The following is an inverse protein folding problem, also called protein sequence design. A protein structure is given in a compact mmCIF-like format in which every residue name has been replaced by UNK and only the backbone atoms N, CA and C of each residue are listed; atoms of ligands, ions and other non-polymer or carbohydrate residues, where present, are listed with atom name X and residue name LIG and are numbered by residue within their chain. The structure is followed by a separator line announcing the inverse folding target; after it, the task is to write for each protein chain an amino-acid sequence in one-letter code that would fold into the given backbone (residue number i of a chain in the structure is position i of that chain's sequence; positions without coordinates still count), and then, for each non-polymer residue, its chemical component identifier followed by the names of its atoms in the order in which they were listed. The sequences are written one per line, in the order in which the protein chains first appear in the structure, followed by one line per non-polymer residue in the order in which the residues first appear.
data_IF_162063185234
#
_entry.id   IF_162063185234
#
_cell.length_a   1.000
_cell.length_b   1.000
_cell.length_c   1.000
_cell.angle_alpha   90.00
_cell.angle_beta   90.00
_cell.angle_gamma   90.00
#
_symmetry.space_group_name_H-M   'P 1'
#
loop_
_entity.id
_entity.type
_entity.pdbx_description
1 polymer ?
#
# COMPACT_ATOMS: atom_id res chain seq x y z
N UNK A 1 -19.35 -35.76 -63.34
CA UNK A 1 -18.97 -35.39 -64.26
C UNK A 1 -17.71 -34.12 -64.17
N UNK A 2 -16.43 -34.97 -64.02
CA UNK A 2 -15.48 -34.50 -65.66
C UNK A 2 -14.56 -33.21 -65.18
N UNK A 3 -13.72 -33.34 -64.54
CA UNK A 3 -12.30 -32.65 -65.90
C UNK A 3 -11.98 -31.51 -66.17
N UNK A 4 -10.88 -30.33 -65.86
CA UNK A 4 -9.72 -31.22 -66.29
C UNK A 4 -8.53 -30.08 -65.81
N UNK A 5 -7.30 -30.95 -65.24
CA UNK A 5 -6.12 -30.69 -64.72
C UNK A 5 -5.45 -29.68 -65.75
N UNK A 6 -4.71 -28.75 -65.81
CA UNK A 6 -3.54 -28.73 -67.17
C UNK A 6 -2.47 -27.90 -65.99
N UNK A 7 -0.81 -28.72 -66.30
CA UNK A 7 0.28 -28.25 -65.80
C UNK A 7 1.38 -27.59 -66.93
N UNK A 8 2.03 -26.75 -66.58
CA UNK A 8 3.69 -26.89 -67.14
C UNK A 8 4.10 -25.82 -66.89
N UNK A 9 5.39 -26.24 -66.55
CA UNK A 9 6.69 -26.36 -66.67
C UNK A 9 7.91 -24.82 -66.40
N UNK A 10 8.64 -23.90 -65.97
CA UNK A 10 10.06 -24.88 -66.14
C UNK A 10 10.32 -23.81 -66.77
N UNK A 11 11.91 -23.46 -66.29
CA UNK A 11 13.07 -23.11 -66.57
C UNK A 11 14.05 -22.52 -66.11
N UNK A 12 14.94 -22.66 -65.94
CA UNK A 12 16.23 -22.25 -65.42
C UNK A 12 16.97 -21.30 -65.87
N UNK A 13 17.28 -20.12 -65.29
CA UNK A 13 19.26 -19.98 -66.07
C UNK A 13 20.20 -19.74 -64.74
N UNK A 14 21.00 -19.80 -64.99
CA UNK A 14 22.39 -20.12 -63.82
C UNK A 14 23.19 -18.71 -63.92
N UNK A 15 23.70 -18.39 -62.88
CA UNK A 15 25.61 -17.77 -63.32
C UNK A 15 25.58 -16.39 -63.62
N UNK A 16 26.44 -15.59 -62.52
CA UNK A 16 27.68 -15.31 -62.22
C UNK A 16 28.20 -14.87 -61.36
N UNK A 17 29.39 -15.43 -60.57
CA UNK A 17 30.55 -14.83 -59.98
C UNK A 17 30.52 -13.73 -60.23
N UNK A 18 31.03 -12.66 -59.48
CA UNK A 18 31.95 -11.42 -59.15
C UNK A 18 32.50 -11.25 -58.19
N UNK A 19 33.82 -11.94 -57.59
CA UNK A 19 34.66 -11.63 -56.47
C UNK A 19 35.32 -10.16 -56.91
N UNK A 20 35.14 -9.11 -55.44
CA UNK A 20 35.67 -7.59 -55.36
C UNK A 20 35.68 -7.29 -54.41
N UNK A 21 37.44 -7.33 -54.31
CA UNK A 21 37.95 -7.38 -52.67
C UNK A 21 37.86 -5.88 -52.12
N UNK A 22 37.79 -5.79 -50.88
CA UNK A 22 38.30 -4.94 -49.85
C UNK A 22 38.40 -3.29 -50.34
N UNK A 23 37.71 -2.70 -49.31
CA UNK A 23 37.98 -1.06 -48.77
C UNK A 23 37.81 -1.08 -47.23
N UNK A 24 38.68 -0.60 -46.49
CA UNK A 24 38.40 -0.20 -45.22
C UNK A 24 37.71 1.54 -45.08
N UNK A 25 36.52 1.51 -44.60
CA UNK A 25 36.08 2.80 -44.59
C UNK A 25 35.40 3.01 -43.52
N UNK A 26 36.22 3.72 -42.24
CA UNK A 26 35.73 3.75 -41.15
C UNK A 26 34.24 4.82 -41.07
N UNK A 27 33.08 4.28 -41.34
CA UNK A 27 31.83 4.83 -41.34
C UNK A 27 31.37 5.03 -39.66
N UNK A 28 30.91 6.23 -39.49
CA UNK A 28 30.27 6.25 -37.83
C UNK A 28 29.00 5.18 -37.96
N UNK A 29 29.98 4.20 -36.90
CA UNK A 29 28.84 3.11 -35.99
C UNK A 29 27.55 3.92 -35.68
N UNK A 30 26.26 4.06 -36.44
CA UNK A 30 24.84 4.37 -36.27
C UNK A 30 24.50 3.68 -34.92
N UNK A 31 24.24 4.51 -34.09
CA UNK A 31 23.60 3.85 -33.27
C UNK A 31 22.37 3.06 -33.04
N UNK A 32 22.74 1.60 -33.43
CA UNK A 32 21.77 1.11 -33.66
C UNK A 32 20.39 1.16 -32.57
N UNK A 33 19.26 1.53 -32.91
CA UNK A 33 18.00 1.68 -32.61
C UNK A 33 17.64 0.64 -31.87
N UNK A 34 18.13 0.36 -30.56
CA UNK A 34 17.74 -0.73 -29.90
C UNK A 34 16.26 -0.68 -29.10
N UNK A 35 15.97 -2.50 -30.04
CA UNK A 35 14.80 -2.43 -30.36
C UNK A 35 14.27 -2.79 -28.35
N UNK A 36 13.32 -2.55 -28.07
CA UNK A 36 12.71 -2.58 -27.08
C UNK A 36 13.19 -3.89 -26.50
N UNK A 37 13.54 -3.98 -25.24
CA UNK A 37 14.41 -5.28 -25.07
C UNK A 37 13.67 -6.54 -24.43
N UNK A 38 12.16 -6.68 -24.17
CA UNK A 38 11.20 -7.20 -23.72
C UNK A 38 9.53 -6.94 -24.62
N UNK A 39 9.96 -7.03 -25.73
CA UNK A 39 8.79 -6.84 -26.80
C UNK A 39 8.60 -8.06 -27.06
N UNK A 40 7.17 -8.39 -27.20
CA UNK A 40 6.05 -9.98 -26.72
C UNK A 40 5.93 -10.68 -25.95
N UNK A 41 6.62 -10.13 -24.80
CA UNK A 41 6.72 -10.62 -23.03
C UNK A 41 5.12 -9.65 -22.77
N UNK A 42 4.39 -10.37 -21.70
CA UNK A 42 3.54 -9.70 -21.14
C UNK A 42 3.29 -10.34 -19.55
N UNK A 43 3.55 -9.25 -18.89
CA UNK A 43 3.83 -9.81 -17.15
C UNK A 43 2.49 -9.13 -16.30
N UNK A 44 2.11 -10.51 -15.91
CA UNK A 44 0.91 -9.97 -14.83
C UNK A 44 0.97 -9.55 -13.30
N UNK A 45 0.57 -8.33 -12.96
CA UNK A 45 0.72 -7.79 -11.44
C UNK A 45 -0.34 -8.06 -10.84
N UNK A 46 -0.31 -8.70 -9.69
CA UNK A 46 -1.58 -8.33 -8.87
C UNK A 46 -1.46 -7.57 -7.63
N UNK A 47 -1.99 -6.96 -7.23
CA UNK A 47 -1.94 -6.47 -6.05
C UNK A 47 -3.02 -5.39 -5.25
N UNK A 48 -3.32 -5.08 -4.31
CA UNK A 48 -4.42 -4.79 -3.77
C UNK A 48 -5.52 -3.60 -3.74
N UNK A 49 -5.12 -2.49 -4.50
CA UNK A 49 -5.46 -1.12 -5.48
C UNK A 49 -6.47 -1.04 -6.30
N UNK A 50 -7.50 -0.43 -6.14
CA UNK A 50 -8.68 -0.26 -6.74
C UNK A 50 -8.82 1.27 -7.44
N UNK A 51 -10.10 1.91 -8.32
CA UNK A 51 -10.11 3.10 -8.13
C UNK A 51 -9.27 3.92 -9.05
N UNK A 52 -8.65 5.02 -7.91
CA UNK A 52 -7.63 5.54 -8.01
C UNK A 52 -6.19 5.63 -8.28
N UNK A 53 -5.96 4.69 -7.24
CA UNK A 53 -4.63 4.01 -6.46
C UNK A 53 -4.50 3.04 -8.10
N UNK A 54 -5.01 2.21 -8.55
CA UNK A 54 -4.84 1.39 -9.64
C UNK A 54 -4.82 1.90 -10.87
N UNK A 55 -5.28 3.49 -10.73
CA UNK A 55 -5.49 4.34 -12.40
C UNK A 55 -3.94 4.98 -12.10
N UNK A 56 -3.38 5.44 -11.10
CA UNK A 56 -2.31 5.70 -10.85
C UNK A 56 -0.85 5.18 -10.85
N UNK A 57 -1.10 3.74 -10.43
CA UNK A 57 -0.51 2.60 -10.97
C UNK A 57 -0.04 1.87 -12.27
N UNK A 58 -1.52 2.06 -12.51
CA UNK A 58 -1.67 1.94 -14.27
C UNK A 58 -0.41 3.04 -15.41
N UNK A 59 -0.28 4.61 -14.92
CA UNK A 59 0.80 5.22 -15.25
C UNK A 59 2.28 4.77 -15.07
N UNK A 60 2.57 4.15 -14.20
CA UNK A 60 3.70 2.94 -13.61
C UNK A 60 3.72 2.06 -14.72
N UNK A 61 2.88 1.37 -15.10
CA UNK A 61 3.13 0.32 -15.49
C UNK A 61 3.25 0.37 -17.31
N UNK A 62 2.34 1.59 -17.50
CA UNK A 62 2.27 2.18 -18.70
C UNK A 62 3.71 2.59 -19.48
N UNK A 63 4.63 3.32 -18.36
CA UNK A 63 5.71 4.14 -18.55
C UNK A 63 6.97 2.78 -18.57
N UNK A 64 6.64 1.59 -17.87
CA UNK A 64 7.39 0.42 -17.88
C UNK A 64 7.30 -0.21 -19.60
N UNK A 65 6.17 -0.30 -20.16
CA UNK A 65 5.64 -0.46 -21.14
C UNK A 65 6.29 0.40 -21.83
N UNK A 66 6.62 1.53 -22.12
CA UNK A 66 6.79 2.26 -23.03
C UNK A 66 8.13 2.58 -23.34
N UNK A 67 9.00 2.31 -21.86
CA UNK A 67 10.85 1.99 -21.38
C UNK A 67 11.33 0.48 -22.49
N UNK A 68 10.22 -0.51 -22.09
CA UNK A 68 10.78 -1.32 -22.10
C UNK A 68 10.06 -2.68 -23.59
N UNK A 69 8.98 -2.24 -24.05
CA UNK A 69 8.09 -2.80 -24.80
C UNK A 69 7.48 -4.18 -24.28
N UNK A 70 7.42 -4.56 -22.75
CA UNK A 70 6.52 -5.53 -22.54
C UNK A 70 5.38 -5.05 -22.19
N UNK A 71 4.40 -5.75 -22.37
CA UNK A 71 3.21 -5.29 -21.74
C UNK A 71 3.08 -5.75 -20.44
N UNK A 72 1.81 -5.15 -19.94
CA UNK A 72 1.70 -5.19 -18.49
C UNK A 72 0.06 -5.49 -17.98
N UNK A 73 -0.36 -6.79 -17.13
CA UNK A 73 -1.78 -6.51 -16.80
C UNK A 73 -1.62 -6.25 -15.06
N UNK A 74 -2.62 -5.50 -14.85
CA UNK A 74 -2.89 -5.41 -13.50
C UNK A 74 -4.51 -6.16 -12.59
N UNK A 75 -4.25 -6.52 -12.01
CA UNK A 75 -5.64 -7.76 -11.49
C UNK A 75 -5.40 -7.46 -9.70
N UNK A 76 -6.58 -6.61 -9.75
CA UNK A 76 -7.05 -6.21 -7.80
C UNK A 76 -6.94 -7.66 -7.54
N UNK A 77 -6.73 -7.80 -6.57
CA UNK A 77 -7.26 -8.94 -4.99
C UNK A 77 -8.17 -8.03 -4.21
N UNK A 78 -8.39 -6.98 -4.09
CA UNK A 78 -8.22 -5.97 -2.68
C UNK A 78 -7.58 -6.52 -1.67
N UNK A 79 -8.27 -6.87 -0.69
CA UNK A 79 -7.25 -6.62 0.52
C UNK A 79 -7.25 -8.37 0.72
N UNK A 80 -7.47 -9.17 -0.12
CA UNK A 80 -7.64 -10.63 0.32
C UNK A 80 -6.36 -11.32 -0.28
N UNK A 81 -5.03 -10.30 -0.29
CA UNK A 81 -3.67 -10.70 -1.12
C UNK A 81 -2.96 -12.60 -0.79
N UNK A 82 -3.42 -12.74 0.38
CA UNK A 82 -2.53 -14.00 0.61
C UNK A 82 -3.80 -15.24 0.19
N UNK A 83 -5.06 -14.76 -0.05
CA UNK A 83 -6.05 -16.21 -0.26
C UNK A 83 -5.82 -16.04 -1.63
N UNK A 84 -6.13 -14.58 -2.16
CA UNK A 84 -5.93 -15.03 -3.61
C UNK A 84 -5.11 -15.27 -4.50
N UNK A 85 -3.80 -14.79 -4.35
CA UNK A 85 -3.00 -15.08 -4.80
C UNK A 85 -2.38 -17.04 -4.58
N UNK A 86 -2.48 -17.19 -3.25
CA UNK A 86 -2.46 -18.43 -3.15
C UNK A 86 -3.64 -19.68 -3.47
N UNK A 87 -4.74 -19.22 -4.23
CA UNK A 87 -5.76 -19.51 -5.16
C UNK A 87 -4.92 -20.08 -6.31
N UNK A 88 -4.44 -18.82 -6.92
CA UNK A 88 -3.63 -18.95 -7.81
C UNK A 88 -2.54 -19.57 -8.64
N UNK A 89 -1.89 -19.17 -7.74
CA UNK A 89 -0.83 -20.58 -7.27
C UNK A 89 -1.30 -22.20 -7.58
N UNK A 90 -2.01 -22.16 -6.63
CA UNK A 90 -2.23 -23.82 -6.72
C UNK A 90 -3.41 -24.47 -8.28
N UNK A 91 -3.86 -23.18 -8.61
CA UNK A 91 -4.65 -23.21 -9.83
C UNK A 91 -3.47 -23.31 -11.27
N UNK A 92 -2.25 -23.10 -11.06
CA UNK A 92 -1.14 -23.01 -12.03
C UNK A 92 -1.93 -21.55 -13.09
N UNK A 93 -1.81 -20.24 -12.43
CA UNK A 93 -1.97 -19.57 -12.83
C UNK A 93 -1.51 -17.99 -11.99
N UNK A 94 -0.41 -18.24 -11.49
CA UNK A 94 0.59 -17.41 -11.22
C UNK A 94 0.65 -16.31 -11.84
N UNK A 95 0.41 -15.04 -10.99
CA UNK A 95 0.94 -13.61 -11.10
C UNK A 95 2.36 -13.91 -11.69
N UNK A 96 2.95 -12.84 -12.19
CA UNK A 96 4.33 -12.38 -12.41
C UNK A 96 4.62 -11.73 -11.06
N UNK A 97 4.54 -10.84 -10.51
CA UNK A 97 4.85 -9.84 -9.47
C UNK A 97 3.09 -9.57 -9.11
N UNK A 98 3.81 -9.46 -7.60
CA UNK A 98 2.48 -8.94 -6.69
C UNK A 98 2.85 -8.16 -5.85
N UNK A 99 2.12 -6.90 -5.64
CA UNK A 99 2.43 -5.68 -4.83
C UNK A 99 1.79 -6.28 -3.49
N UNK A 100 2.63 -6.41 -1.93
CA UNK A 100 1.98 -7.23 -1.15
C UNK A 100 2.76 -6.07 0.03
N UNK A 101 1.07 -5.65 1.04
CA UNK A 101 1.71 -4.48 1.97
C UNK A 101 1.82 -4.73 3.00
N UNK A 102 1.54 -6.12 3.32
CA UNK A 102 1.83 -6.92 4.62
C UNK A 102 3.63 -7.49 4.81
N UNK A 103 4.08 -7.55 5.66
CA UNK A 103 5.76 -8.25 5.91
C UNK A 103 5.18 -9.19 6.23
N UNK A 104 4.19 -9.87 6.95
CA UNK A 104 3.60 -10.96 7.25
C UNK A 104 3.27 -12.66 6.68
N UNK A 105 2.06 -11.94 5.36
CA UNK A 105 2.27 -12.50 4.15
C UNK A 105 3.64 -12.51 2.87
N UNK A 106 3.87 -11.57 3.07
CA UNK A 106 5.96 -11.88 2.51
C UNK A 106 6.35 -12.62 3.10
N UNK A 107 6.63 -12.73 4.54
CA UNK A 107 7.13 -13.84 4.73
C UNK A 107 6.35 -15.19 4.38
N UNK A 108 5.26 -14.92 5.13
CA UNK A 108 4.72 -16.66 4.65
C UNK A 108 4.70 -16.96 2.92
N UNK A 109 4.76 -16.33 1.77
CA UNK A 109 5.12 -16.29 0.67
C UNK A 109 6.21 -16.83 0.43
N UNK A 110 7.31 -16.34 0.97
CA UNK A 110 9.35 -16.72 1.29
C UNK A 110 9.06 -18.46 1.96
N UNK A 111 8.41 -18.63 2.90
CA UNK A 111 8.85 -19.75 3.69
C UNK A 111 7.87 -20.84 2.99
N UNK A 112 6.57 -20.62 1.97
CA UNK A 112 6.27 -21.82 1.01
C UNK A 112 6.99 -21.70 -0.18
N UNK A 113 7.94 -21.19 -0.16
CA UNK A 113 9.20 -20.95 -1.37
C UNK A 113 8.46 -20.41 -2.73
N UNK A 114 7.34 -19.78 -2.47
CA UNK A 114 6.86 -19.25 -3.62
C UNK A 114 7.06 -18.08 -4.26
N UNK A 115 8.52 -17.30 -3.16
CA UNK A 115 9.28 -15.94 -3.87
C UNK A 115 10.37 -16.44 -4.54
N UNK A 116 10.77 -15.49 -5.51
CA UNK A 116 12.49 -15.18 -6.03
C UNK A 116 12.66 -14.48 -5.82
N UNK A 117 14.53 -15.06 -4.95
CA UNK A 117 14.95 -13.39 -4.87
C UNK A 117 15.25 -12.69 -5.59
N UNK A 118 15.52 -11.36 -5.32
CA UNK A 118 15.81 -10.27 -6.17
C UNK A 118 16.63 -10.11 -6.89
N UNK A 119 16.85 -9.69 -7.84
CA UNK A 119 18.20 -9.21 -8.70
C UNK A 119 19.09 -8.62 -7.85
N UNK A 120 20.47 -8.86 -8.24
CA UNK A 120 21.96 -7.94 -7.16
C UNK A 120 21.45 -6.71 -8.09
N UNK A 121 21.19 -6.47 -9.10
CA UNK A 121 20.68 -4.76 -9.29
C UNK A 121 19.70 -4.55 -8.15
N UNK A 122 18.79 -5.27 -8.42
CA UNK A 122 17.53 -4.44 -7.06
C UNK A 122 18.13 -4.12 -6.06
N UNK A 123 18.73 -5.38 -5.63
CA UNK A 123 19.69 -5.73 -3.82
C UNK A 123 20.63 -4.14 -4.23
N UNK A 124 21.39 -3.88 -5.13
CA UNK A 124 22.13 -2.98 -4.79
C UNK A 124 21.55 -1.19 -4.88
N UNK A 125 20.40 -1.15 -5.97
CA UNK A 125 19.77 -0.13 -5.66
C UNK A 125 19.15 0.09 -4.21
N UNK A 126 18.51 -1.11 -3.23
CA UNK A 126 17.83 -0.93 -2.52
C UNK A 126 19.09 -0.33 -1.18
N UNK A 127 20.28 -1.08 -1.16
CA UNK A 127 21.28 -0.98 -0.37
C UNK A 127 21.70 0.66 -0.72
N UNK A 128 21.78 1.21 -1.57
CA UNK A 128 22.42 3.22 -2.17
C UNK A 128 21.12 3.65 -1.54
N UNK A 129 19.94 3.27 -2.21
CA UNK A 129 18.54 4.30 -2.08
C UNK A 129 17.89 4.22 -0.91
N UNK A 130 17.63 3.25 -0.43
CA UNK A 130 16.60 2.99 0.12
C UNK A 130 17.22 3.56 2.18
N UNK A 131 16.59 3.34 2.95
CA UNK A 131 16.46 3.42 4.24
C UNK A 131 17.15 1.61 5.05
N UNK A 132 17.54 1.49 5.65
CA UNK A 132 17.88 -0.17 5.78
C UNK A 132 16.62 -0.97 6.48
N UNK A 133 15.90 -0.01 7.14
CA UNK A 133 14.13 -1.03 7.50
C UNK A 133 13.71 -1.13 7.04
N UNK A 134 13.55 -0.64 4.93
CA UNK A 134 12.88 -1.19 4.07
C UNK A 134 13.39 -2.50 3.67
N UNK A 135 15.20 -2.41 3.49
CA UNK A 135 15.94 -3.86 2.99
C UNK A 135 15.90 -4.55 4.09
N UNK A 136 15.21 -4.60 5.11
CA UNK A 136 14.83 -5.35 6.68
C UNK A 136 13.46 -6.05 6.52
N UNK A 137 12.25 -5.41 6.22
CA UNK A 137 11.38 -5.48 5.74
C UNK A 137 11.47 -6.38 4.37
N UNK A 138 11.70 -6.43 3.79
CA UNK A 138 11.60 -7.08 2.05
C UNK A 138 12.29 -7.98 2.35
N UNK A 139 13.38 -8.76 3.19
CA UNK A 139 13.91 -9.81 3.80
C UNK A 139 13.58 -10.75 4.57
N UNK A 140 13.47 -11.74 3.99
CA UNK A 140 13.70 -12.55 5.44
C UNK A 140 15.21 -13.97 5.22
N UNK A 141 15.46 -14.09 6.60
CA UNK A 141 16.80 -14.35 6.54
C UNK A 141 17.76 -13.06 5.91
N UNK A 142 18.91 -13.28 5.29
CA UNK A 142 19.47 -12.73 4.23
C UNK A 142 19.25 -12.78 3.30
N UNK A 143 18.12 -13.06 2.59
CA UNK A 143 18.00 -13.02 1.27
C UNK A 143 16.29 -11.85 1.38
N UNK A 144 16.92 -11.02 0.27
CA UNK A 144 15.66 -9.85 -0.21
C UNK A 144 14.67 -10.92 -1.14
N UNK A 145 13.65 -10.56 -0.98
CA UNK A 145 12.49 -10.89 -1.61
C UNK A 145 11.36 -9.72 -2.21
N UNK A 146 10.93 -8.93 -0.97
CA UNK A 146 10.86 -7.94 -1.28
C UNK A 146 11.43 -6.24 -1.43
N UNK A 147 10.69 -5.71 -2.12
CA UNK A 147 11.67 -4.29 -3.43
C UNK A 147 9.89 -3.31 -2.81
N UNK A 148 10.48 -2.93 -1.64
CA UNK A 148 8.97 -1.77 -1.11
C UNK A 148 9.20 -0.53 -2.23
N UNK A 149 8.62 -0.42 -2.91
CA UNK A 149 7.84 0.28 -3.99
C UNK A 149 7.35 2.04 -3.38
N UNK A 150 6.06 1.58 -2.39
CA UNK A 150 5.34 2.55 -1.69
C UNK A 150 5.80 2.32 -0.27
N UNK A 151 5.27 3.73 0.30
CA UNK A 151 5.31 3.48 1.32
C UNK A 151 3.91 5.08 1.67
N UNK A 152 3.97 4.18 3.00
CA UNK A 152 2.24 5.13 3.79
C UNK A 152 2.94 5.48 4.65
N UNK A 153 2.36 6.81 5.68
CA UNK A 153 2.24 7.76 6.35
C UNK A 153 0.80 7.61 7.19
N UNK A 154 0.66 6.25 7.82
CA UNK A 154 -0.53 6.29 8.61
C UNK A 154 -1.16 6.89 9.52
N UNK A 155 -0.76 7.83 10.02
CA UNK A 155 -0.74 8.72 11.26
C UNK A 155 -1.20 10.33 10.77
N UNK A 156 -2.31 10.25 10.29
CA UNK A 156 -3.31 11.52 9.52
C UNK A 156 -4.59 12.01 9.49
N UNK A 157 -5.14 12.29 9.79
CA UNK A 157 -6.42 12.96 10.39
C UNK A 157 -7.04 13.63 9.56
N UNK A 158 -7.54 13.53 8.09
CA UNK A 158 -7.90 14.23 6.67
C UNK A 158 -9.46 14.62 7.35
N UNK A 159 -9.41 15.72 7.28
CA UNK A 159 -10.84 17.08 7.47
C UNK A 159 -11.50 17.95 6.17
N UNK A 160 -12.44 18.21 5.92
CA UNK A 160 -12.79 19.58 5.14
C UNK A 160 -12.90 20.58 5.97
N UNK A 161 -11.89 21.30 5.15
CA UNK A 161 -11.64 22.87 5.77
C UNK A 161 -13.01 23.94 6.10
N UNK A 162 -13.70 23.33 5.26
CA UNK A 162 -15.19 24.15 5.28
C UNK A 162 -16.22 23.65 6.83
N UNK A 163 -16.21 21.83 6.58
CA UNK A 163 -16.86 21.46 7.89
C UNK A 163 -16.29 21.56 9.35
N UNK A 164 -14.91 22.30 9.21
CA UNK A 164 -14.12 22.39 10.62
C UNK A 164 -14.71 23.88 10.53
N UNK A 165 -14.81 24.60 9.99
CA UNK A 165 -14.98 26.07 9.67
C UNK A 165 -16.03 26.57 10.44
N UNK A 166 -17.12 25.24 9.85
CA UNK A 166 -18.23 25.56 9.90
C UNK A 166 -18.82 25.55 11.32
N UNK A 167 -18.37 24.46 11.94
CA UNK A 167 -18.35 24.20 13.51
C UNK A 167 -17.74 24.80 14.13
N UNK A 168 -16.76 25.99 13.65
CA UNK A 168 -15.79 26.79 14.43
C UNK A 168 -14.90 26.09 15.21
N UNK A 169 -14.31 24.52 14.90
CA UNK A 169 -13.30 23.84 15.38
C UNK A 169 -11.62 24.09 14.80
N UNK A 170 -10.98 24.39 15.24
CA UNK A 170 -9.69 23.67 14.84
C UNK A 170 -9.28 22.67 14.74
N UNK A 171 -7.97 22.24 14.14
CA UNK A 171 -7.25 21.21 14.55
C UNK A 171 -6.93 21.00 15.69
N UNK A 172 -7.44 19.48 16.45
CA UNK A 172 -6.87 19.55 17.93
C UNK A 172 -5.81 18.55 17.92
N UNK A 173 -4.82 19.08 18.87
CA UNK A 173 -3.46 18.47 18.78
C UNK A 173 -3.25 17.44 20.35
N UNK A 174 -4.33 16.93 20.95
CA UNK A 174 -4.41 15.83 21.70
C UNK A 174 -5.96 14.86 21.53
N UNK A 175 -6.36 13.47 21.84
CA UNK A 175 -6.87 12.70 21.54
C UNK A 175 -8.23 13.10 22.34
N UNK A 176 -8.28 13.31 23.62
CA UNK A 176 -9.36 13.99 24.12
C UNK A 176 -9.99 15.32 23.23
N UNK A 177 -8.97 16.19 23.11
CA UNK A 177 -9.66 17.68 22.24
C UNK A 177 -10.00 16.93 21.03
N UNK A 178 -9.69 16.24 20.55
CA UNK A 178 -10.19 15.20 19.10
C UNK A 178 -11.46 14.92 19.22
N UNK A 179 -12.03 14.12 19.96
CA UNK A 179 -13.42 13.65 20.37
C UNK A 179 -14.36 15.00 20.96
N UNK A 180 -13.82 15.45 21.61
CA UNK A 180 -14.42 17.22 22.66
C UNK A 180 -15.00 17.88 21.07
N UNK A 181 -14.12 18.27 19.75
CA UNK A 181 -13.65 18.47 18.67
C UNK A 181 -15.02 17.84 17.86
N UNK A 182 -15.01 16.76 17.95
CA UNK A 182 -15.74 16.08 16.69
C UNK A 182 -17.27 16.05 17.74
N UNK A 183 -17.81 16.48 18.76
CA UNK A 183 -18.63 16.73 19.09
C UNK A 183 -19.66 17.62 19.04
N UNK A 184 -18.19 19.04 18.70
CA UNK A 184 -18.80 20.30 18.16
C UNK A 184 -18.89 20.24 17.03
N UNK A 185 -18.24 19.35 15.43
CA UNK A 185 -18.65 18.99 14.39
C UNK A 185 -20.24 18.09 14.57
N UNK A 186 -20.17 17.19 15.15
CA UNK A 186 -21.69 16.82 15.20
C UNK A 186 -22.79 17.64 15.51
N UNK A 187 -22.37 18.40 16.41
CA UNK A 187 -23.78 19.34 16.76
C UNK A 187 -23.87 20.48 15.42
N UNK A 188 -22.77 20.43 14.52
CA UNK A 188 -23.19 21.53 13.34
C UNK A 188 -23.91 20.69 12.25
N UNK A 189 -24.35 19.48 12.56
CA UNK A 189 -25.00 18.34 11.30
C UNK A 189 -24.47 17.52 10.52
N UNK A 190 -22.79 17.34 10.64
CA UNK A 190 -22.21 16.50 10.15
C UNK A 190 -21.78 15.02 11.82
N UNK A 191 -21.68 14.15 11.57
CA UNK A 191 -20.78 13.34 12.04
C UNK A 191 -19.21 13.68 12.05
N UNK A 192 -19.04 13.65 13.59
CA UNK A 192 -17.46 13.76 13.49
C UNK A 192 -16.48 13.34 12.44
N UNK A 193 -16.82 11.78 12.63
CA UNK A 193 -15.80 11.05 11.55
C UNK A 193 -16.61 9.96 10.63
N UNK A 194 -15.95 9.34 9.49
CA UNK A 194 -16.39 8.55 8.70
C UNK A 194 -15.39 7.24 8.75
N UNK A 195 -15.57 6.59 9.58
CA UNK A 195 -14.56 5.24 10.02
C UNK A 195 -14.99 4.08 8.73
N UNK A 196 -13.47 3.74 8.37
CA UNK A 196 -13.81 2.32 7.41
C UNK A 196 -13.84 0.71 7.86
N UNK A 197 -14.72 0.36 8.81
CA UNK A 197 -14.95 -0.75 9.62
C UNK A 197 -14.92 -1.72 8.22
N UNK A 198 -15.46 -1.99 7.47
CA UNK A 198 -15.88 -2.77 6.70
C UNK A 198 -14.16 -3.78 6.59
N UNK A 199 -13.64 -3.10 6.15
CA UNK A 199 -11.72 -3.81 5.40
C UNK A 199 -10.97 -4.55 6.65
N UNK A 200 -11.43 -3.98 7.97
CA UNK A 200 -10.40 -4.39 9.10
C UNK A 200 -9.25 -3.47 9.21
N UNK A 201 -8.83 -3.46 8.51
CA UNK A 201 -7.47 -2.98 8.58
C UNK A 201 -7.12 -1.50 8.93
N UNK A 202 -8.19 -0.84 8.26
CA UNK A 202 -8.49 0.60 9.24
C UNK A 202 -8.53 0.41 10.77
N UNK A 203 -9.40 -1.05 10.87
CA UNK A 203 -9.32 -0.31 12.08
C UNK A 203 -8.11 -0.70 13.38
N UNK A 204 -7.28 -1.64 12.62
CA UNK A 204 -6.22 -2.20 13.51
C UNK A 204 -5.38 -0.55 13.02
N UNK A 205 -5.10 0.57 12.13
CA UNK A 205 -4.53 1.60 12.08
C UNK A 205 -5.12 2.87 13.36
N UNK A 206 -6.43 2.40 13.55
CA UNK A 206 -7.02 3.49 15.29
C UNK A 206 -6.53 2.85 16.35
N UNK A 207 -6.06 1.40 16.35
CA UNK A 207 -5.54 1.21 17.90
C UNK A 207 -4.07 1.23 17.84
N UNK A 208 -3.55 0.96 16.91
CA UNK A 208 -2.06 1.03 16.51
C UNK A 208 -1.61 2.52 17.31
N UNK A 209 -2.63 3.77 16.65
CA UNK A 209 -1.69 4.65 16.54
C UNK A 209 -2.01 5.38 18.07
N UNK A 210 -3.03 4.80 18.59
CA UNK A 210 -3.55 5.08 20.54
C UNK A 210 -2.82 4.00 20.65
N UNK A 211 -1.73 2.97 20.96
CA UNK A 211 -1.40 2.33 21.10
C UNK A 211 0.14 3.15 21.05
N UNK A 212 0.73 2.97 20.30
CA UNK A 212 2.31 3.88 19.65
C UNK A 212 2.15 5.12 21.05
N UNK A 213 1.03 5.90 20.77
CA UNK A 213 1.03 7.18 21.63
C UNK A 213 1.19 7.10 23.09
N UNK A 214 0.21 5.88 23.58
CA UNK A 214 0.20 5.64 24.99
C UNK A 214 1.44 4.94 25.15
N UNK A 215 1.48 3.55 24.55
CA UNK A 215 2.47 2.72 25.53
C UNK A 215 3.78 2.94 25.17
N UNK A 216 4.13 3.88 23.82
CA UNK A 216 5.83 4.07 23.66
C UNK A 216 5.97 3.32 22.76
N UNK A 217 7.22 3.66 21.90
CA UNK A 217 7.85 2.46 20.65
C UNK A 217 8.36 1.28 21.01
N UNK A 218 9.22 1.09 22.41
CA UNK A 218 9.44 -0.15 22.87
C UNK A 218 8.30 -1.47 23.62
N UNK A 219 7.19 -0.87 23.74
CA UNK A 219 6.07 -1.25 23.84
C UNK A 219 5.21 -2.16 22.76
N UNK A 220 5.28 -0.95 21.71
CA UNK A 220 4.62 -1.21 20.10
C UNK A 220 5.80 -2.42 19.50
N UNK A 221 6.82 -1.90 20.10
CA UNK A 221 7.86 -2.96 19.02
C UNK A 221 7.81 -4.80 19.72
N UNK A 222 7.84 -4.73 21.26
CA UNK A 222 7.04 -6.18 21.71
C UNK A 222 5.65 -6.14 21.38
N UNK A 223 4.79 -5.93 21.69
CA UNK A 223 4.07 -6.15 20.80
C UNK A 223 3.51 -6.65 19.45
N UNK A 224 3.78 -6.06 18.81
CA UNK A 224 4.23 -6.70 16.97
C UNK A 224 5.18 -7.91 17.09
N UNK A 225 6.31 -8.00 18.13
CA UNK A 225 6.67 -9.35 17.77
C UNK A 225 5.94 -10.36 18.73
N UNK A 226 5.19 -10.22 19.21
CA UNK A 226 4.22 -10.85 20.31
C UNK A 226 5.32 -11.66 21.44
N UNK A 227 6.17 -10.43 21.60
CA UNK A 227 7.18 -10.80 22.75
C UNK A 227 5.98 -10.04 24.25
N UNK A 228 5.11 -8.96 23.95
CA UNK A 228 4.61 -8.82 24.55
C UNK A 228 3.28 -9.32 24.22
N UNK A 229 2.30 -9.92 25.48
CA UNK A 229 0.87 -10.58 25.19
C UNK A 229 -0.11 -9.45 25.02
N UNK A 230 -1.33 -9.49 24.24
CA UNK A 230 -2.33 -8.86 24.04
C UNK A 230 -3.20 -8.40 24.91
N UNK A 231 -2.94 -9.42 26.51
CA UNK A 231 -3.70 -9.46 27.89
C UNK A 231 -2.74 -8.24 28.01
N UNK A 232 -1.60 -7.79 28.01
CA UNK A 232 -1.37 -6.75 29.01
C UNK A 232 -1.89 -5.30 28.99
N UNK A 233 -2.07 -4.73 30.68
CA UNK A 233 -2.61 -3.65 30.82
C UNK A 233 -2.64 -3.05 29.80
N UNK A 234 -1.33 -2.39 29.30
CA UNK A 234 -1.35 -0.98 28.35
C UNK A 234 -1.99 -1.39 26.98
N UNK A 235 -2.39 -3.22 26.72
CA UNK A 235 -2.96 -2.95 25.33
C UNK A 235 -5.07 -2.77 25.81
N UNK A 236 -5.03 -3.06 26.93
CA UNK A 236 -6.81 -2.94 27.70
C UNK A 236 -6.61 -1.61 27.67
N UNK A 237 -6.06 -0.69 27.68
CA UNK A 237 -5.76 0.92 27.95
C UNK A 237 -5.87 1.31 26.81
N UNK A 238 -4.98 0.78 25.94
CA UNK A 238 -5.46 1.59 24.55
C UNK A 238 -6.59 0.90 23.59
N UNK A 239 -7.73 -0.41 23.84
CA UNK A 239 -8.56 -0.46 23.44
C UNK A 239 -9.86 0.07 24.48
N UNK A 240 -9.69 0.47 25.66
CA UNK A 240 -10.16 1.43 26.82
C UNK A 240 -10.47 2.90 26.23
N UNK A 241 -9.54 3.28 25.54
CA UNK A 241 -9.54 4.36 24.78
C UNK A 241 -10.12 4.52 23.22
N UNK A 242 -9.72 3.70 22.41
CA UNK A 242 -10.50 3.51 21.01
C UNK A 242 -11.82 3.06 21.54
N UNK A 243 -12.33 2.12 22.53
CA UNK A 243 -13.74 2.33 23.01
C UNK A 243 -14.08 3.69 23.33
N UNK A 244 -13.57 5.33 23.83
CA UNK A 244 -14.68 6.18 24.10
C UNK A 244 -15.05 6.37 22.60
N UNK A 245 -14.61 6.42 21.27
CA UNK A 245 -14.58 6.94 19.98
C UNK A 245 -15.74 5.67 19.64
N UNK A 246 -15.77 4.66 19.77
CA UNK A 246 -16.53 3.29 18.96
C UNK A 246 -17.61 3.42 19.98
N UNK A 247 -17.71 3.98 21.27
CA UNK A 247 -19.09 4.01 21.66
C UNK A 247 -19.57 4.74 21.44
N UNK A 248 -19.40 5.73 21.30
CA UNK A 248 -20.25 7.23 20.64
C UNK A 248 -20.85 7.20 19.00
N UNK A 249 -22.11 6.86 19.08
CA UNK A 249 -22.91 6.90 17.92
C UNK A 249 -22.73 8.48 17.30
N UNK A 250 -23.16 9.24 18.01
CA UNK A 250 -22.88 10.76 17.76
C UNK A 250 -21.66 11.16 17.06
N UNK A 251 -20.45 10.57 17.31
CA UNK A 251 -19.36 10.91 16.25
C UNK A 251 -18.93 10.25 14.90
N UNK A 252 -19.86 8.85 15.02
CA UNK A 252 -19.39 8.11 13.59
C UNK A 252 -20.67 8.21 12.82
N UNK A 253 -20.43 8.38 11.55
CA UNK A 253 -21.44 8.67 10.34
C UNK A 253 -22.38 7.22 10.66
N UNK A 254 -23.69 7.25 10.84
CA UNK A 254 -24.11 5.80 10.43
C UNK A 254 -24.43 5.02 11.90
N UNK A 255 -23.36 5.35 12.91
CA UNK A 255 -23.02 4.89 14.40
C UNK A 255 -22.21 3.58 13.23
N UNK A 256 -21.72 1.94 14.47
CA UNK A 256 -21.05 1.52 14.19
C UNK A 256 -21.86 0.28 13.44
N UNK A 257 -22.76 -0.01 13.08
CA UNK A 257 -22.92 -0.04 11.87
C UNK A 257 -23.24 0.25 10.21
N UNK A 258 -22.86 1.55 10.87
CA UNK A 258 -22.83 2.49 9.15
C UNK A 258 -20.96 2.13 8.97
N UNK A 259 -20.50 2.46 10.14
CA UNK A 259 -18.96 2.40 10.17
C UNK A 259 -18.03 0.42 9.29
N UNK A 260 -19.09 -0.37 9.78
CA UNK A 260 -19.26 -1.95 9.73
C UNK A 260 -19.26 -2.04 7.89
N UNK A 261 -19.79 -1.00 7.38
CA UNK A 261 -20.89 -1.03 6.08
C UNK A 261 -20.01 -0.09 5.03
N UNK A 262 -19.21 0.90 5.51
CA UNK A 262 -18.38 1.52 5.15
C UNK A 262 -16.77 0.72 4.75
N UNK A 263 -16.21 0.87 3.35
CA UNK A 263 -15.24 0.30 3.11
C UNK A 263 -14.31 1.56 3.10
N UNK A 264 -12.90 1.51 2.62
CA UNK A 264 -11.83 2.84 2.81
C UNK A 264 -12.04 3.84 1.61
N UNK A 265 -12.64 3.29 0.48
CA UNK A 265 -13.14 4.77 -0.44
C UNK A 265 -14.09 5.54 -0.14
N UNK A 266 -15.52 4.48 0.33
CA UNK A 266 -16.46 5.14 1.12
C UNK A 266 -16.03 5.68 2.65
N UNK A 267 -15.38 6.05 3.29
CA UNK A 267 -15.18 6.43 4.33
C UNK A 267 -14.54 7.82 3.65
N UNK A 268 -13.99 8.00 2.51
CA UNK A 268 -13.12 9.16 2.17
C UNK A 268 -14.69 9.86 1.54
N UNK A 269 -15.74 8.88 0.79
CA UNK A 269 -16.49 9.54 0.14
C UNK A 269 -17.51 10.40 0.86
N UNK A 270 -17.73 9.69 2.49
CA UNK A 270 -18.16 10.22 3.16
C UNK A 270 -18.22 11.67 4.22
N UNK A 271 -16.91 12.24 3.48
CA UNK A 271 -16.35 13.52 3.77
C UNK A 271 -15.89 14.38 2.83
N UNK A 272 -15.82 13.63 1.56
CA UNK A 272 -14.97 14.74 0.52
C UNK A 272 -15.96 14.23 -0.84
N UNK A 273 -17.22 13.12 -0.73
CA UNK A 273 -17.88 13.36 -1.92
C UNK A 273 -19.13 14.68 -1.85
N UNK A 274 -19.84 14.31 -2.75
CA UNK A 274 -20.91 15.26 -3.43
C UNK A 274 -22.22 15.62 -2.01
N UNK A 275 -22.49 14.53 -1.44
CA UNK A 275 -23.13 14.57 -0.22
C UNK A 275 -22.25 14.08 1.06
N UNK A 276 -21.76 15.38 1.85
CA UNK A 276 -21.08 14.84 2.90
C UNK A 276 -21.70 13.99 3.92
N UNK A 277 -21.21 13.41 4.88
CA UNK A 277 -22.29 13.01 6.12
C UNK A 277 -20.97 13.05 7.60
N UNK A 278 -19.77 13.36 7.56
CA UNK A 278 -18.63 13.19 7.56
C UNK A 278 -17.71 14.85 7.99
N UNK A 279 -17.20 15.57 9.19
CA UNK A 279 -16.33 16.26 8.38
C UNK A 279 -14.71 15.54 8.84
N UNK A 280 -14.67 14.46 9.23
CA UNK A 280 -13.24 13.76 9.43
C UNK A 280 -13.08 12.44 8.48
N UNK A 281 -11.99 11.78 7.97
CA UNK A 281 -11.76 10.69 8.26
C UNK A 281 -10.36 10.81 8.51
N UNK A 282 -10.21 9.43 9.16
CA UNK A 282 -8.24 9.09 9.87
C UNK A 282 -8.05 7.74 8.80
N UNK A 283 -7.08 8.53 8.63
CA UNK A 283 -6.34 7.13 7.40
C UNK A 283 -5.08 7.37 6.79
N UNK A 284 -4.23 7.23 5.90
CA UNK A 284 -3.00 7.27 5.69
C UNK A 284 -2.91 8.36 4.77
N UNK A 285 -1.68 8.71 4.15
CA UNK A 285 -1.86 10.07 2.94
C UNK A 285 -2.20 9.85 1.55
N UNK A 286 -2.45 8.44 1.18
CA UNK A 286 -3.28 7.83 0.25
C UNK A 286 -4.91 8.53 -0.01
N UNK A 287 -5.12 9.03 1.35
CA UNK A 287 -6.20 10.05 1.08
C UNK A 287 -6.39 10.44 0.37
N UNK A 288 -4.99 11.56 0.40
CA UNK A 288 -5.24 12.50 -0.55
C UNK A 288 -4.91 11.83 -2.04
N UNK A 289 -5.21 11.16 -2.61
CA UNK A 289 -5.04 10.44 -3.86
C UNK A 289 -6.75 10.25 -3.97
N UNK A 290 -7.39 9.50 -3.25
CA UNK A 290 -8.79 9.26 -3.61
C UNK A 290 -9.76 11.04 -3.58
N UNK A 291 -9.17 11.44 -2.59
CA UNK A 291 -9.96 12.84 -2.09
C UNK A 291 -9.64 13.67 -3.61
N UNK A 292 -8.73 13.82 -4.57
CA UNK A 292 -8.19 14.42 -5.53
C UNK A 292 -8.96 13.45 -6.36
N UNK A 293 -9.13 12.31 -6.81
CA UNK A 293 -8.98 12.07 -8.61
C UNK A 293 -10.43 11.58 -8.08
N UNK A 294 -10.91 11.07 -7.20
CA UNK A 294 -12.65 10.64 -6.99
C UNK A 294 -13.62 11.61 -6.97
N UNK A 295 -13.37 12.67 -5.74
CA UNK A 295 -14.03 14.00 -5.83
C UNK A 295 -14.00 15.36 -5.94
N UNK A 296 -12.24 15.37 -7.05
CA UNK A 296 -11.90 16.72 -7.09
C UNK A 296 -11.32 17.36 -6.53
N UNK A 297 -10.74 17.39 -5.35
CA UNK A 297 -10.71 18.17 -3.98
C UNK A 297 -9.22 18.40 -4.41
N UNK A 298 -9.13 19.84 -3.87
CA UNK A 298 -7.65 20.48 -3.70
C UNK A 298 -7.03 20.33 -2.70
N UNK A 299 -5.96 19.35 -2.44
CA UNK A 299 -5.41 18.86 -1.39
C UNK A 299 -4.52 20.78 -0.84
N UNK A 300 -4.67 20.55 0.42
CA UNK A 300 -4.06 22.01 0.99
C UNK A 300 -5.12 23.07 1.37
N UNK A 301 -6.25 22.51 0.56
CA UNK A 301 -7.31 23.70 0.18
C UNK A 301 -8.85 23.02 0.62
N UNK A 302 -9.34 21.97 0.23
CA UNK A 302 -10.74 21.46 0.52
C UNK A 302 -10.55 20.63 1.16
N UNK A 303 -9.41 19.61 0.93
CA UNK A 303 -8.83 18.57 1.96
C UNK A 303 -7.46 18.48 2.22
N UNK A 304 -7.58 18.35 3.78
CA UNK A 304 -6.42 19.00 4.46
C UNK A 304 -6.15 17.69 5.50
N UNK A 305 -4.91 17.56 6.33
CA UNK A 305 -4.80 16.92 7.59
C UNK A 305 -4.19 17.21 8.86
N UNK A 306 -4.50 16.86 9.97
CA UNK A 306 -3.43 17.31 11.12
C UNK A 306 -3.22 15.62 11.43
N UNK A 307 -1.71 15.84 12.09
CA UNK A 307 -1.21 14.52 12.36
C UNK A 307 -2.06 13.65 13.57
N UNK A 308 -2.03 12.76 13.46
CA UNK A 308 -2.98 11.78 15.01
C UNK A 308 -2.40 12.23 16.29
N UNK A 309 -3.54 12.85 17.25
CA UNK A 309 -2.98 13.61 18.16
C UNK A 309 -2.80 12.51 19.66
N UNK A 310 -1.51 13.11 20.09
CA UNK A 310 -1.12 13.00 21.23
C UNK A 310 -2.10 12.37 22.29
N UNK A 311 -1.94 11.16 22.66
CA UNK A 311 -2.96 10.18 23.56
C UNK A 311 -3.07 10.03 25.28
N UNK A 312 -2.99 10.84 25.90
CA UNK A 312 -2.80 10.59 27.46
C UNK A 312 -1.73 10.84 27.89
N UNK A 313 -0.95 12.01 27.44
CA UNK A 313 -0.03 12.75 27.47
C UNK A 313 1.18 11.81 26.82
N UNK A 314 1.34 11.46 25.54
CA UNK A 314 2.07 10.72 25.07
C UNK A 314 2.35 11.46 23.93
N UNK A 315 3.46 10.67 22.89
CA UNK A 315 3.73 11.68 21.91
C UNK A 315 2.71 11.59 20.60
N UNK A 316 2.54 12.13 19.63
CA UNK A 316 1.91 11.89 18.56
C UNK A 316 2.91 11.12 17.59
N UNK A 317 2.02 9.81 17.38
CA UNK A 317 2.74 8.65 17.25
C UNK A 317 3.11 8.70 15.24
N UNK A 318 3.79 8.53 15.09
CA UNK A 318 3.86 8.17 12.93
C UNK A 318 4.15 6.41 12.83
N UNK A 319 2.95 6.10 12.72
CA UNK A 319 2.68 4.59 12.24
C UNK A 319 3.13 4.61 10.27
N UNK A 320 3.80 4.16 10.14
CA UNK A 320 4.20 3.91 8.47
C UNK A 320 3.83 2.67 8.21
N UNK A 321 3.27 2.35 6.65
CA UNK A 321 3.26 0.92 6.16
C UNK A 321 3.47 1.39 4.93
N UNK A 322 3.63 0.24 4.08
CA UNK A 322 4.29 0.18 2.71
C UNK A 322 3.61 -1.23 1.58
N UNK A 323 4.19 -1.16 0.14
CA UNK A 323 3.59 -1.97 -0.71
C UNK A 323 5.04 -2.63 -1.06
N UNK A 324 5.21 -3.79 -0.98
CA UNK A 324 6.62 -4.64 -1.32
C UNK A 324 6.46 -5.09 -2.73
N UNK A 325 6.96 -4.76 -3.57
CA UNK A 325 6.81 -6.02 -5.14
C UNK A 325 7.91 -6.87 -4.79
N UNK A 326 6.95 -8.23 -5.07
CA UNK A 326 7.65 -9.24 -4.91
C UNK A 326 7.26 -10.08 -6.14
N UNK A 327 8.64 -10.70 -6.84
CA UNK A 327 8.09 -11.93 -7.98
C UNK A 327 7.92 -13.47 -7.11
N UNK A 328 6.58 -13.50 -7.94
CA UNK A 328 6.20 -15.25 -7.69
C UNK A 328 7.58 -16.33 -8.55
N UNK A 329 7.64 -17.02 -8.24
CA UNK A 329 8.58 -18.72 -8.40
C UNK A 329 7.99 -18.72 -10.35
N UNK A 330 6.14 -19.30 -9.92
CA UNK A 330 5.26 -20.09 -10.53
C UNK A 330 5.08 -18.96 -12.20
N UNK A 331 5.49 -17.32 -11.85
CA UNK A 331 5.21 -16.72 -12.60
C UNK A 331 5.69 -16.58 -14.10
N UNK A 332 5.02 -16.98 -14.96
CA UNK A 332 5.77 -17.05 -16.56
C UNK A 332 6.69 -16.45 -17.38
N UNK A 333 6.51 -15.25 -17.02
CA UNK A 333 7.84 -14.15 -17.57
C UNK A 333 8.86 -13.86 -16.35
N UNK A 334 9.39 -14.84 -15.97
CA UNK A 334 10.68 -14.15 -14.79
C UNK A 334 11.34 -13.26 -14.72
N UNK A 335 11.82 -13.19 -16.35
CA UNK A 335 13.38 -11.81 -17.15
C UNK A 335 11.99 -10.84 -17.15
N UNK A 336 11.27 -10.38 -17.68
CA UNK A 336 10.36 -9.37 -17.80
C UNK A 336 9.85 -8.69 -15.92
N UNK A 337 9.54 -9.89 -15.13
CA UNK A 337 9.13 -9.33 -14.24
C UNK A 337 10.27 -8.91 -13.28
N UNK A 338 11.52 -9.21 -13.22
CA UNK A 338 12.87 -8.99 -12.55
C UNK A 338 13.03 -7.66 -12.94
N UNK A 339 13.30 -7.42 -14.82
CA UNK A 339 13.32 -5.92 -14.81
C UNK A 339 12.51 -5.28 -14.48
N UNK A 340 11.26 -5.65 -14.38
CA UNK A 340 9.77 -4.58 -13.62
C UNK A 340 10.40 -4.25 -12.12
N UNK A 341 10.95 -5.21 -11.83
CA UNK A 341 11.51 -4.51 -10.50
C UNK A 341 12.87 -3.74 -10.20
N UNK A 342 13.96 -4.12 -11.10
CA UNK A 342 14.68 -3.16 -11.40
C UNK A 342 14.38 -1.67 -11.87
N UNK A 343 13.28 -1.39 -12.64
CA UNK A 343 12.61 -0.25 -12.85
C UNK A 343 12.02 -0.04 -11.95
N UNK A 344 10.97 -0.25 -11.09
CA UNK A 344 10.58 0.41 -9.53
C UNK A 344 11.69 0.65 -8.75
N UNK A 345 12.65 0.15 -8.55
CA UNK A 345 13.70 0.60 -7.86
C UNK A 345 14.42 2.51 -8.00
N UNK A 346 13.51 2.70 -9.49
CA UNK A 346 14.64 3.62 -10.12
C UNK A 346 13.78 5.05 -9.25
N UNK A 347 14.02 5.86 -9.17
CA UNK A 347 13.13 7.54 -8.89
C UNK A 347 12.16 7.68 -10.26
N UNK A 348 12.83 7.44 -11.46
CA UNK A 348 11.32 7.85 -12.17
C UNK A 348 10.41 6.73 -11.97
N UNK A 349 10.83 5.57 -11.93
CA UNK A 349 9.04 4.72 -11.57
C UNK A 349 8.04 5.32 -10.61
N UNK A 350 9.16 5.66 -9.11
CA UNK A 350 8.30 6.30 -8.32
C UNK A 350 7.68 7.78 -8.52
N UNK A 351 8.80 8.33 -9.59
CA UNK A 351 7.93 10.01 -9.74
C UNK A 351 6.98 9.74 -10.40
N UNK A 352 6.53 8.91 -11.61
CA UNK A 352 5.38 8.55 -12.19
C UNK A 352 3.88 8.79 -11.02
N UNK A 353 4.11 8.53 -10.12
CA UNK A 353 3.12 8.07 -9.23
C UNK A 353 3.01 8.99 -8.08
N UNK A 354 4.47 9.45 -7.68
CA UNK A 354 4.44 10.44 -6.83
C UNK A 354 3.89 11.98 -7.47
N UNK A 355 4.10 12.19 -8.93
CA UNK A 355 2.95 13.31 -9.70
C UNK A 355 1.70 13.23 -9.89
N UNK A 356 1.11 11.81 -9.64
CA UNK A 356 -0.44 11.79 -9.76
C UNK A 356 -0.98 11.93 -8.21
N UNK A 357 0.02 11.66 -7.16
CA UNK A 357 -0.77 12.12 -5.99
C UNK A 357 -1.15 10.96 -5.15
N UNK A 358 -1.37 10.88 -3.40
CA UNK A 358 -1.66 9.76 -3.04
C UNK A 358 -0.26 8.85 -3.00
N UNK A 359 1.03 9.16 -2.99
CA UNK A 359 2.04 8.23 -3.01
C UNK A 359 3.05 8.68 -2.33
N UNK A 360 3.56 8.11 -1.25
CA UNK A 360 5.10 8.22 -0.70
C UNK A 360 5.90 7.66 -1.34
N UNK A 361 7.03 7.45 -1.19
CA UNK A 361 8.39 7.06 -1.83
C UNK A 361 9.24 6.80 -0.95
N UNK A 362 9.86 5.67 -0.77
CA UNK A 362 10.82 5.14 0.02
C UNK A 362 12.36 5.19 0.00
N UNK A 363 12.69 5.29 -1.34
CA UNK A 363 13.49 5.47 -2.32
C UNK A 363 13.81 7.53 -1.79
N UNK A 364 15.21 7.54 -1.56
CA UNK A 364 15.68 8.72 -0.87
C UNK A 364 15.99 9.55 -1.69
N UNK A 365 16.34 9.03 -3.30
CA UNK A 365 16.46 9.22 -4.52
C UNK A 365 15.62 10.32 -5.32
N UNK A 366 14.63 9.78 -5.09
CA UNK A 366 13.19 11.26 -5.46
C UNK A 366 13.47 12.47 -5.47
N UNK A 367 13.27 12.80 -6.39
CA UNK A 367 13.41 14.17 -5.97
C UNK A 367 12.11 15.05 -5.51
N UNK A 368 12.28 15.67 -4.43
CA UNK A 368 10.69 16.28 -3.65
C UNK A 368 9.92 16.94 -5.13
N UNK A 369 10.33 17.69 -5.69
CA UNK A 369 9.67 18.32 -6.64
C UNK A 369 8.79 17.59 -7.72
N UNK A 370 9.36 16.07 -7.68
CA UNK A 370 8.30 15.33 -8.35
C UNK A 370 6.86 15.06 -7.51
N UNK A 371 6.17 15.34 -6.49
CA UNK A 371 5.23 15.25 -5.94
C UNK A 371 4.43 16.49 -6.58
N UNK A 372 3.14 15.83 -6.31
CA UNK A 372 1.88 16.75 -6.90
C UNK A 372 1.74 17.86 -6.47
N UNK A 373 1.65 18.03 -4.78
CA UNK A 373 1.37 19.42 -3.65
C UNK A 373 2.36 19.49 -2.75
N UNK A 374 2.40 20.21 -1.80
CA UNK A 374 3.50 20.64 -0.44
C UNK A 374 3.05 19.44 0.33
N UNK A 375 1.48 19.72 0.07
CA UNK A 375 1.35 18.58 2.01
C UNK A 375 2.26 17.50 1.52
N UNK A 376 1.94 16.94 0.36
CA UNK A 376 2.80 15.54 0.00
C UNK A 376 3.87 15.50 -0.02
N UNK A 377 4.51 16.50 0.07
CA UNK A 377 6.43 17.12 -0.58
C UNK A 377 6.39 16.84 1.58
N UNK A 378 5.79 17.71 2.00
CA UNK A 378 6.25 18.10 3.40
C UNK A 378 5.61 16.37 4.39
N UNK A 379 5.12 15.67 3.28
CA UNK A 379 4.88 14.43 4.25
C UNK A 379 5.73 13.34 4.03
N UNK A 380 6.49 13.52 2.91
CA UNK A 380 7.77 12.38 2.56
C UNK A 380 8.75 13.05 3.15
N UNK A 381 9.06 14.32 3.43
CA UNK A 381 9.86 14.79 4.10
C UNK A 381 10.28 14.76 6.11
N UNK A 382 8.91 14.80 6.18
CA UNK A 382 8.22 13.93 7.76
C UNK A 382 8.75 12.73 7.86
N UNK A 383 8.52 11.82 7.15
CA UNK A 383 8.67 10.20 7.14
C UNK A 383 10.33 9.90 6.68
N UNK A 384 11.02 10.46 6.00
CA UNK A 384 12.38 10.29 6.24
C UNK A 384 13.20 10.70 6.62
N UNK A 385 12.78 12.30 7.73
CA UNK A 385 13.58 12.96 8.83
C UNK A 385 13.38 11.78 10.02
N UNK A 386 12.20 11.60 10.43
CA UNK A 386 11.76 10.37 11.52
C UNK A 386 12.46 9.67 11.54
N UNK A 387 12.94 9.32 10.59
CA UNK A 387 14.24 7.80 10.83
C UNK A 387 13.48 6.68 11.26
N UNK A 388 14.41 6.41 12.31
CA UNK A 388 13.97 5.26 13.17
C UNK A 388 13.34 5.25 14.10
N UNK A 389 12.73 6.86 14.43
CA UNK A 389 11.23 6.95 15.41
C UNK A 389 10.49 6.19 14.79
N UNK A 390 10.09 6.46 13.21
CA UNK A 390 8.94 5.65 12.60
C UNK A 390 8.75 4.23 12.90
N UNK A 391 7.40 3.52 13.17
CA UNK A 391 7.33 2.24 13.63
C UNK A 391 6.24 1.25 12.31
N UNK A 392 6.70 0.58 11.62
CA UNK A 392 6.01 0.24 11.08
C UNK A 392 5.21 -0.41 11.40
N UNK A 393 3.91 -0.48 10.76
CA UNK A 393 2.65 -1.13 11.04
C UNK A 393 2.23 -2.65 11.90
N UNK A 394 1.77 -2.71 12.59
CA UNK A 394 1.96 -3.56 13.42
C UNK A 394 1.17 -4.84 12.52
N UNK A 395 -0.14 -4.68 12.41
CA UNK A 395 -1.12 -5.60 11.80
C UNK A 395 -0.22 -5.99 10.67
N UNK A 396 0.25 -5.43 9.81
CA UNK A 396 1.57 -5.49 8.31
C UNK A 396 2.60 -6.63 8.92
N UNK A 397 3.53 -6.69 10.10
CA UNK A 397 4.41 -7.03 10.83
C UNK A 397 3.46 -8.50 10.47
N UNK A 398 2.60 -8.67 11.48
CA UNK A 398 2.12 -9.83 11.93
C UNK A 398 2.13 -11.23 11.31
N UNK A 399 2.00 -12.26 11.42
CA UNK A 399 1.87 -13.81 10.75
C UNK A 399 0.44 -13.28 9.95
N UNK A 400 0.21 -13.59 8.80
CA UNK A 400 -0.71 -13.10 7.69
C UNK A 400 -2.08 -13.33 8.06
N UNK A 401 -2.31 -15.01 9.17
CA UNK A 401 -3.15 -15.46 10.04
C UNK A 401 -3.69 -14.51 10.89
N UNK A 402 -3.08 -13.78 11.48
CA UNK A 402 -3.17 -12.88 12.34
C UNK A 402 -3.80 -11.31 12.08
N UNK A 403 -2.39 -10.93 10.96
CA UNK A 403 -2.98 -9.66 10.71
C UNK A 403 -2.95 -9.28 9.40
N UNK A 404 -2.78 -10.49 8.54
CA UNK A 404 -3.25 -10.29 7.02
C UNK A 404 -4.36 -10.98 6.42
N UNK A 405 -5.09 -11.21 6.72
CA UNK A 405 -6.63 -11.67 6.29
C UNK A 405 -7.43 -11.40 6.59
N UNK A 406 -8.36 -11.23 5.71
CA UNK A 406 -9.84 -10.49 5.77
C UNK A 406 -10.76 -11.35 6.41
N UNK A 407 -11.53 -11.17 7.49
CA UNK A 407 -12.40 -11.93 8.25
C UNK A 407 -11.82 -12.56 9.12
N UNK A 408 -10.65 -12.63 9.48
CA UNK A 408 -9.94 -13.36 10.61
C UNK A 408 -9.04 -12.60 11.47
N UNK A 409 -8.38 -12.99 12.40
CA UNK A 409 -7.45 -12.43 13.23
C UNK A 409 -7.70 -11.26 13.77
N UNK A 410 -7.12 -10.28 13.91
CA UNK A 410 -7.23 -8.78 14.09
C UNK A 410 -8.01 -8.09 13.15
N UNK A 411 -8.12 -8.23 12.61
CA UNK A 411 -8.76 -7.23 11.79
C UNK A 411 -10.63 -7.48 11.84
N UNK A 412 -10.87 -9.08 12.29
CA UNK A 412 -12.07 -9.12 12.80
C UNK A 412 -12.28 -9.51 14.24
N UNK A 413 -11.53 -9.27 15.04
CA UNK A 413 -11.71 -8.83 16.60
C UNK A 413 -11.96 -8.00 16.62
N UNK A 414 -11.36 -6.62 16.20
CA UNK A 414 -11.62 -5.30 15.86
C UNK A 414 -13.06 -5.19 15.52
N UNK A 415 -13.38 -5.55 14.10
CA UNK A 415 -14.73 -5.07 13.52
C UNK A 415 -15.71 -5.88 14.74
N UNK A 416 -15.34 -6.97 15.25
CA UNK A 416 -16.15 -7.29 16.46
C UNK A 416 -16.44 -6.33 17.81
N UNK A 417 -15.16 -5.51 17.86
CA UNK A 417 -14.80 -4.53 19.00
C UNK A 417 -15.75 -3.30 18.80
N UNK A 418 -16.11 -2.80 17.55
CA UNK A 418 -16.45 -1.77 16.98
C UNK A 418 -18.09 -2.47 17.12
N UNK A 419 -18.15 -3.42 17.28
CA UNK A 419 -19.92 -3.52 16.79
C UNK A 419 -20.09 -3.18 18.20
N UNK A 420 -19.45 -3.99 19.17
CA UNK A 420 -19.64 -4.15 20.76
C UNK A 420 -18.29 -3.48 21.73
N UNK A 421 -17.72 -2.42 21.99
CA UNK A 421 -16.89 -2.03 22.51
C UNK A 421 -17.03 -2.11 24.21
N UNK A 422 -17.80 -2.31 24.55
CA UNK A 422 -18.34 -3.12 25.93
C UNK A 422 -17.16 -3.48 27.12
N UNK A 423 -16.88 -4.37 26.03
CA UNK A 423 -15.25 -5.39 27.18
C UNK A 423 -13.98 -5.31 26.49
N UNK A 424 -13.47 -4.37 26.69
CA UNK A 424 -11.92 -4.06 26.21
C UNK A 424 -10.97 -5.79 26.37
N UNK A 425 -11.48 -5.68 28.09
CA UNK A 425 -10.99 -7.31 28.70
C UNK A 425 -10.73 -8.48 27.81
N UNK A 426 -12.34 -8.48 27.44
CA UNK A 426 -12.49 -9.97 26.54
C UNK A 426 -11.95 -9.46 25.12
N UNK A 427 -12.03 -8.57 24.85
CA UNK A 427 -11.51 -8.22 23.31
C UNK A 427 -10.07 -8.21 23.29
N UNK A 428 -8.85 -7.98 24.65
CA UNK A 428 -7.72 -8.46 24.52
C UNK A 428 -7.24 -9.55 24.94
N UNK A 429 -8.07 -10.17 25.15
CA UNK A 429 -8.10 -12.57 25.56
C UNK A 429 -8.23 -12.61 24.02
N UNK A 430 -9.30 -12.14 23.39
CA UNK A 430 -9.30 -12.83 22.06
C UNK A 430 -8.64 -12.19 21.10
N UNK A 431 -7.68 -11.29 21.46
CA UNK A 431 -6.48 -10.95 20.63
C UNK A 431 -5.30 -12.05 20.79
N UNK A 432 -5.07 -11.79 22.19
CA UNK A 432 -3.95 -13.21 22.67
C UNK A 432 -4.11 -14.36 22.01
N UNK A 433 -5.09 -14.94 22.34
CA UNK A 433 -5.76 -16.25 21.90
C UNK A 433 -5.47 -16.37 20.12
N UNK A 434 -5.81 -15.43 19.53
CA UNK A 434 -5.22 -15.22 17.57
C UNK A 434 -4.12 -15.76 17.91
N UNK A 435 -3.54 -14.07 18.37
CA UNK A 435 -1.71 -13.94 18.26
C UNK A 435 -1.05 -14.80 18.31
N UNK A 436 -1.28 -15.58 19.72
CA UNK A 436 -0.98 -16.92 20.20
C UNK A 436 -0.98 -18.22 19.41
N UNK A 437 -1.76 -18.50 18.66
CA UNK A 437 -1.80 -19.49 17.71
C UNK A 437 -0.83 -18.88 16.25
N UNK A 438 -1.13 -17.53 16.24
CA UNK A 438 -0.67 -17.03 14.86
C UNK A 438 0.87 -17.35 14.55
N UNK A 439 1.67 -16.89 15.69
CA UNK A 439 3.04 -16.66 16.01
C UNK A 439 3.63 -17.58 16.56
N UNK A 440 2.34 -19.23 16.65
CA UNK A 440 3.58 -20.37 16.89
C UNK A 440 3.91 -21.11 15.63
N UNK A 441 3.36 -21.11 14.38
CA UNK A 441 3.44 -21.38 13.04
C UNK A 441 4.36 -20.54 11.93
#
# INVERSE_FOLDING_TARGET
MMRRRTTLLASCTALALALGATACGGGPVAAGGGGKSLSGQTITVAGVWSGSEQKNFQKVLDAFTAKTGAKTQFVSTGDNVSTVVGSKIEGGNAPDVVMVPQVGVLQQFAKEGWLKPLSKTTEQSVDTNYASVWKKYGSVGDTLYGLYFKAAHKSTVWYSPDALAQAGVKPPTTYDAMLKAGHTVSDSGLAAFSVAGQDGWTLTDWFENIYLSQAGPEKYDALAAHRLKWTDPTVVDALTTLGKLFKDKQLIAGGQKGALNTDFPGSVEKVFGPKPEAGMVYEGDFVAGVAKDQFGKKIGQDANFFPFPAVDGGKAPVVSGGDAAVVLKDGKNQKAAMTFLEYLATPEAAAVWAGAGGFLSPNKKLDLASYSDDIARETAKSLVAAGDSVRFDMSDQAPAAFGGTKGAGEWKILQDFLRDPSDPKATAAELEKAAAKAYQG
#
